data_IF_236969621171
#
_entry.id   IF_236969621171
#
_cell.length_a   1.000
_cell.length_b   1.000
_cell.length_c   1.000
_cell.angle_alpha   90.00
_cell.angle_beta   90.00
_cell.angle_gamma   90.00
#
_symmetry.space_group_name_H-M   'P 1'
#
loop_
_entity.id
_entity.type
_entity.pdbx_description
1 polymer ?
#
# COMPACT_ATOMS: atom_id res chain seq x y z
N UNK A 1 -44.80 -23.72 -9.46
CA UNK A 1 -43.90 -23.09 -9.75
C UNK A 1 -43.26 -22.50 -8.20
N UNK A 2 -41.86 -21.89 -8.68
CA UNK A 2 -41.04 -21.44 -7.50
C UNK A 2 -40.96 -20.07 -7.46
N UNK A 3 -41.87 -19.85 -6.31
CA UNK A 3 -41.58 -18.95 -6.00
C UNK A 3 -40.31 -18.03 -5.13
N UNK A 4 -39.41 -17.81 -6.13
CA UNK A 4 -38.14 -17.06 -5.70
C UNK A 4 -38.09 -15.73 -4.49
N UNK A 5 -38.75 -15.81 -3.54
CA UNK A 5 -38.39 -14.80 -2.63
C UNK A 5 -37.01 -14.68 -2.24
N UNK A 6 -36.37 -13.76 -3.16
CA UNK A 6 -35.56 -12.58 -2.99
C UNK A 6 -35.71 -12.17 -1.31
N UNK A 7 -35.10 -13.00 -0.46
CA UNK A 7 -34.85 -12.47 1.03
C UNK A 7 -33.30 -11.08 0.69
N UNK A 8 -33.61 -10.65 0.38
CA UNK A 8 -32.68 -9.16 0.36
C UNK A 8 -31.80 -9.24 1.54
N UNK A 9 -31.19 -9.62 1.84
CA UNK A 9 -29.62 -9.80 2.57
C UNK A 9 -28.99 -8.89 3.12
N UNK A 10 -29.68 -7.49 3.23
CA UNK A 10 -29.60 -5.81 3.56
C UNK A 10 -28.80 -6.49 5.24
N UNK A 11 -27.43 -6.44 4.18
CA UNK A 11 -26.36 -6.10 5.41
C UNK A 11 -26.61 -5.07 6.33
N UNK A 12 -27.11 -5.10 7.29
CA UNK A 12 -27.81 -3.95 8.15
C UNK A 12 -26.34 -3.02 8.94
N UNK A 13 -25.75 -3.04 8.60
CA UNK A 13 -23.73 -2.53 8.88
C UNK A 13 -23.28 -2.30 7.83
N UNK A 14 -23.46 -0.47 7.64
CA UNK A 14 -22.91 0.64 7.19
C UNK A 14 -22.10 0.30 5.80
N UNK A 15 -22.53 -0.29 4.49
CA UNK A 15 -22.22 -0.45 3.78
C UNK A 15 -22.03 0.53 2.38
N UNK A 16 -21.64 1.05 2.01
CA UNK A 16 -21.53 1.86 0.89
C UNK A 16 -22.40 1.09 -0.19
N UNK A 17 -23.07 1.68 -1.40
CA UNK A 17 -23.19 1.01 -2.64
C UNK A 17 -22.35 0.56 -3.56
N UNK A 18 -22.28 -0.53 -3.91
CA UNK A 18 -21.73 -0.70 -4.94
C UNK A 18 -21.42 0.28 -6.39
N UNK A 19 -21.07 0.76 -6.61
CA UNK A 19 -21.42 1.79 -7.89
C UNK A 19 -21.15 1.12 -9.34
N UNK A 20 -22.01 1.55 -9.83
CA UNK A 20 -22.27 1.05 -11.53
C UNK A 20 -20.16 0.67 -11.83
N UNK A 21 -19.84 1.78 -11.99
CA UNK A 21 -18.58 1.73 -12.12
C UNK A 21 -17.51 0.02 -11.29
N UNK A 22 -18.18 -0.05 -10.24
CA UNK A 22 -17.39 -1.26 -9.45
C UNK A 22 -18.02 -2.71 -9.81
N UNK A 23 -19.18 -2.81 -10.36
CA UNK A 23 -20.13 -4.12 -10.31
C UNK A 23 -19.26 -4.94 -11.13
N UNK A 24 -17.82 -4.54 -12.49
CA UNK A 24 -17.25 -5.66 -13.40
C UNK A 24 -16.41 -6.47 -11.91
N UNK A 25 -16.20 -5.59 -10.72
CA UNK A 25 -15.15 -6.36 -9.93
C UNK A 25 -16.24 -7.36 -8.94
N UNK A 26 -17.44 -7.68 -9.53
CA UNK A 26 -18.09 -8.06 -8.37
C UNK A 26 -18.83 -9.39 -9.17
N UNK A 27 -19.31 -10.70 -8.89
CA UNK A 27 -19.95 -11.67 -9.72
C UNK A 27 -20.66 -12.31 -8.44
N UNK A 28 -21.60 -13.02 -9.00
CA UNK A 28 -22.76 -13.39 -8.26
C UNK A 28 -22.92 -15.06 -8.47
N UNK A 29 -22.43 -15.76 -7.18
CA UNK A 29 -22.98 -17.07 -7.44
C UNK A 29 -24.18 -17.59 -6.53
N UNK A 30 -25.24 -18.13 -7.56
CA UNK A 30 -26.25 -18.60 -7.05
C UNK A 30 -25.83 -20.38 -6.44
N UNK A 31 -25.71 -20.29 -4.84
CA UNK A 31 -25.68 -20.97 -4.39
C UNK A 31 -27.29 -22.60 -4.21
N UNK A 32 -27.61 -23.68 -4.19
CA UNK A 32 -28.63 -24.28 -3.89
C UNK A 32 -28.27 -24.81 -2.74
N UNK A 33 -28.82 -24.76 -1.42
CA UNK A 33 -28.76 -25.09 -0.06
C UNK A 33 -29.26 -26.23 0.32
N UNK A 34 -29.15 -27.06 0.78
CA UNK A 34 -30.08 -28.73 1.44
C UNK A 34 -31.23 -28.51 1.71
N UNK A 35 -31.51 -27.31 2.37
CA UNK A 35 -33.04 -27.18 2.98
C UNK A 35 -33.91 -26.40 1.31
N UNK A 36 -33.63 -26.16 0.49
CA UNK A 36 -34.21 -26.09 -1.31
C UNK A 36 -33.88 -24.14 -1.11
N UNK A 37 -33.18 -23.67 0.05
CA UNK A 37 -33.16 -21.94 -0.50
C UNK A 37 -31.80 -21.81 -1.43
N UNK A 38 -32.09 -20.75 -2.31
CA UNK A 38 -31.05 -20.03 -2.98
C UNK A 38 -30.81 -18.99 -2.27
N UNK A 39 -29.10 -19.45 -2.05
CA UNK A 39 -28.01 -18.31 -1.37
C UNK A 39 -27.08 -17.95 -2.69
N UNK A 40 -27.26 -16.26 -2.42
CA UNK A 40 -26.57 -15.50 -3.32
C UNK A 40 -25.24 -15.13 -2.76
N UNK A 41 -24.14 -15.70 -3.55
CA UNK A 41 -23.13 -14.92 -2.51
C UNK A 41 -22.40 -13.99 -3.51
N UNK A 42 -21.76 -13.18 -3.07
CA UNK A 42 -20.64 -12.54 -3.47
C UNK A 42 -19.54 -12.47 -4.06
N UNK A 43 -18.78 -13.07 -4.70
CA UNK A 43 -17.23 -12.90 -5.04
C UNK A 43 -16.81 -11.65 -5.92
N UNK A 44 -15.50 -11.67 -5.28
CA UNK A 44 -15.29 -10.35 -5.86
C UNK A 44 -13.64 -10.57 -6.16
N UNK A 45 -13.67 -9.81 -7.58
CA UNK A 45 -12.54 -10.23 -8.27
C UNK A 45 -10.91 -9.35 -7.61
N UNK A 46 -11.25 -8.22 -7.25
CA UNK A 46 -10.19 -7.81 -6.73
C UNK A 46 -10.26 -7.36 -4.96
N UNK A 47 -9.28 -7.16 -4.58
CA UNK A 47 -9.33 -6.67 -3.00
C UNK A 47 -10.42 -5.65 -2.42
N UNK A 48 -11.27 -5.93 -1.99
CA UNK A 48 -12.42 -4.94 -1.24
C UNK A 48 -11.96 -4.35 -0.11
N UNK A 49 -11.50 -3.08 0.05
CA UNK A 49 -10.92 -2.22 1.00
C UNK A 49 -11.35 -0.99 1.42
N UNK A 50 -12.02 -1.22 2.70
CA UNK A 50 -12.60 -0.02 3.35
C UNK A 50 -11.44 1.17 3.37
N UNK A 51 -12.21 2.41 3.24
CA UNK A 51 -11.50 3.82 3.51
C UNK A 51 -12.05 5.03 4.30
N UNK A 52 -11.36 4.80 5.24
CA UNK A 52 -11.80 6.03 6.38
C UNK A 52 -10.80 6.86 7.25
N UNK A 53 -10.86 7.86 7.43
CA UNK A 53 -10.30 9.36 8.30
C UNK A 53 -9.61 8.42 9.58
N UNK A 54 -8.97 8.96 10.65
CA UNK A 54 -8.21 8.95 11.83
C UNK A 54 -8.80 9.14 12.73
N UNK A 55 -10.55 9.48 12.56
CA UNK A 55 -11.67 9.91 13.43
C UNK A 55 -13.03 8.19 13.08
N UNK A 56 -12.28 7.28 12.71
CA UNK A 56 -13.08 6.57 12.11
C UNK A 56 -14.08 6.69 11.48
N UNK A 57 -14.43 8.07 10.61
CA UNK A 57 -15.31 8.55 9.47
C UNK A 57 -15.04 7.80 8.24
N UNK A 58 -16.06 7.03 7.94
CA UNK A 58 -16.20 5.47 7.37
C UNK A 58 -16.71 6.58 5.76
N UNK A 59 -15.25 6.87 4.65
CA UNK A 59 -15.73 7.46 3.61
C UNK A 59 -16.77 6.36 2.78
N UNK A 60 -16.51 5.16 2.63
CA UNK A 60 -17.21 3.74 1.75
C UNK A 60 -15.47 2.99 1.43
N UNK A 61 -15.25 2.29 0.48
CA UNK A 61 -14.67 1.19 -0.09
C UNK A 61 -14.03 1.28 -1.46
N UNK A 62 -13.18 0.61 -1.68
CA UNK A 62 -12.17 0.42 -3.27
C UNK A 62 -12.64 -0.74 -3.25
N UNK A 63 -12.43 -1.23 -4.53
CA UNK A 63 -11.55 -2.46 -5.31
C UNK A 63 -10.03 -2.24 -5.65
N UNK A 64 -9.12 -2.69 -5.18
CA UNK A 64 -7.99 -2.38 -5.32
C UNK A 64 -6.74 -4.52 -5.50
N UNK A 65 -5.61 -4.16 -5.75
CA UNK A 65 -4.92 -5.19 -5.96
C UNK A 65 -3.64 -5.01 -4.63
N UNK A 66 -3.46 -5.83 -4.25
CA UNK A 66 -2.74 -5.76 -3.22
C UNK A 66 -1.11 -5.49 -2.69
N UNK A 67 -0.64 -5.55 -4.32
CA UNK A 67 0.55 -5.19 -4.55
C UNK A 67 0.50 -3.67 -5.19
N UNK A 68 -0.35 -3.30 -5.37
CA UNK A 68 -0.78 -1.79 -6.05
C UNK A 68 -0.27 -0.93 -5.59
N UNK A 69 1.06 -0.28 -5.96
CA UNK A 69 1.55 1.15 -5.17
C UNK A 69 0.40 2.19 -4.83
N UNK A 70 0.78 2.92 -3.67
CA UNK A 70 0.21 4.08 -3.51
C UNK A 70 -0.40 4.90 -3.94
N UNK A 71 1.11 5.73 -5.16
CA UNK A 71 1.22 6.34 -6.12
C UNK A 71 -0.39 6.25 -7.36
N UNK A 72 -0.90 4.58 -6.91
CA UNK A 72 -1.91 4.50 -8.12
C UNK A 72 -3.23 4.21 -7.28
N UNK A 73 -2.86 3.57 -6.49
CA UNK A 73 -3.97 4.18 -5.57
C UNK A 73 -4.76 5.32 -5.37
N UNK A 74 -3.63 6.22 -4.81
CA UNK A 74 -4.23 7.59 -5.11
C UNK A 74 -5.18 8.01 -5.86
N UNK A 75 -5.01 7.72 -7.23
CA UNK A 75 -5.78 8.11 -8.45
C UNK A 75 -7.15 7.31 -8.40
N UNK A 76 -7.17 6.42 -7.98
CA UNK A 76 -8.12 4.82 -7.67
C UNK A 76 -9.30 5.32 -6.83
N UNK A 77 -8.49 5.46 -5.82
CA UNK A 77 -9.26 5.97 -4.71
C UNK A 77 -10.19 7.20 -4.64
N UNK A 78 -9.32 8.22 -5.52
CA UNK A 78 -10.36 9.42 -6.19
C UNK A 78 -11.37 8.89 -6.65
N UNK A 79 -11.18 8.47 -8.04
CA UNK A 79 -12.35 8.11 -9.16
C UNK A 79 -13.22 7.25 -8.55
N UNK A 80 -12.75 6.06 -7.86
CA UNK A 80 -13.83 5.09 -7.11
C UNK A 80 -14.79 5.59 -5.82
N UNK A 81 -13.82 6.73 -5.29
CA UNK A 81 -15.03 7.14 -3.66
C UNK A 81 -15.02 8.15 -3.74
N UNK A 82 -13.82 9.56 -3.49
CA UNK A 82 -13.98 10.89 -2.77
C UNK A 82 -14.07 11.69 -3.95
N UNK A 83 -14.43 11.68 -5.14
CA UNK A 83 -14.88 12.89 -6.20
C UNK A 83 -16.44 12.66 -6.29
N UNK A 84 -16.99 11.79 -5.91
CA UNK A 84 -18.58 11.96 -5.85
C UNK A 84 -19.06 11.94 -4.48
N UNK A 85 -17.85 12.30 -3.12
CA UNK A 85 -18.57 12.40 -2.07
C UNK A 85 -18.84 14.01 -1.89
N UNK A 86 -20.06 14.07 -1.28
CA UNK A 86 -20.63 15.65 -0.74
C UNK A 86 -19.57 15.72 -0.24
N UNK A 87 -18.93 17.36 -0.77
CA UNK A 87 -17.81 18.16 0.12
C UNK A 87 -18.26 18.78 1.16
N UNK A 88 -17.65 18.49 2.53
CA UNK A 88 -17.58 19.01 3.78
C UNK A 88 -15.95 19.33 4.37
N UNK A 89 -16.24 18.92 5.94
CA UNK A 89 -14.76 19.68 6.09
C UNK A 89 -13.46 18.37 6.22
N UNK A 90 -14.20 16.98 6.47
CA UNK A 90 -12.82 16.06 6.69
C UNK A 90 -12.96 15.34 5.13
N UNK A 91 -14.19 15.57 4.13
CA UNK A 91 -13.86 15.22 2.82
C UNK A 91 -12.58 15.65 2.03
N UNK A 92 -11.49 14.59 0.92
CA UNK A 92 -10.48 15.83 0.37
C UNK A 92 -11.54 16.48 -0.85
N UNK A 93 -10.44 17.66 -0.85
CA UNK A 93 -11.22 18.82 -2.17
C UNK A 93 -10.75 18.22 -3.28
N UNK A 94 -9.90 17.28 -3.54
CA UNK A 94 -8.49 16.57 -4.63
C UNK A 94 -7.92 15.77 -4.51
N UNK A 95 -7.30 14.95 -5.55
CA UNK A 95 -6.77 13.68 -5.27
C UNK A 95 -5.10 14.24 -4.64
N UNK A 96 -4.65 15.46 -4.36
CA UNK A 96 -3.32 15.42 -3.28
C UNK A 96 -4.09 16.01 -2.28
N UNK A 97 -5.07 16.13 -1.61
CA UNK A 97 -5.75 16.69 -0.97
C UNK A 97 -5.76 15.51 0.05
N UNK A 98 -5.40 15.04 0.56
CA UNK A 98 -4.97 13.98 1.54
C UNK A 98 -3.61 13.20 1.58
N UNK A 99 -3.18 12.66 2.53
CA UNK A 99 -2.06 11.91 2.70
C UNK A 99 -2.39 10.32 3.14
N UNK A 100 -1.54 9.33 2.76
CA UNK A 100 -2.18 7.91 3.06
C UNK A 100 -1.47 7.86 4.49
N UNK A 101 -2.05 7.24 5.67
CA UNK A 101 -1.21 6.59 7.07
C UNK A 101 -0.79 5.49 6.83
N UNK A 102 0.26 5.17 7.17
CA UNK A 102 0.67 4.12 7.62
C UNK A 102 0.06 3.06 9.03
N UNK A 103 0.69 1.78 8.99
CA UNK A 103 -0.46 0.92 10.59
C UNK A 103 0.25 1.52 11.82
N UNK A 104 1.31 2.97 12.14
CA UNK A 104 1.28 3.54 13.21
C UNK A 104 0.51 5.23 13.05
N UNK A 105 -0.11 4.72 11.94
CA UNK A 105 -0.87 6.53 12.11
C UNK A 105 0.64 7.53 11.20
N UNK A 106 1.44 7.41 10.73
CA UNK A 106 2.31 8.23 10.80
C UNK A 106 2.21 8.76 9.15
N UNK A 107 1.92 9.97 8.52
CA UNK A 107 1.30 10.28 7.51
C UNK A 107 2.18 10.10 5.92
N UNK A 108 2.38 9.13 5.24
CA UNK A 108 3.10 8.79 3.75
C UNK A 108 2.59 10.05 2.87
N UNK A 109 4.18 10.57 2.46
CA UNK A 109 4.13 11.53 1.58
C UNK A 109 4.04 11.34 0.59
N UNK A 110 3.46 12.09 -0.70
CA UNK A 110 3.73 11.58 -2.14
C UNK A 110 5.31 11.09 -2.75
N UNK A 111 5.98 11.64 -2.19
CA UNK A 111 7.53 11.11 -2.70
C UNK A 111 7.47 9.68 -2.06
N UNK A 112 6.86 9.03 -1.46
CA UNK A 112 7.55 8.09 -0.48
C UNK A 112 6.32 7.07 -0.99
N UNK A 113 5.06 7.41 -1.83
CA UNK A 113 4.13 6.74 -2.22
C UNK A 113 4.85 5.93 -3.49
N UNK A 114 5.95 6.09 -3.89
CA UNK A 114 6.94 4.85 -5.00
C UNK A 114 7.50 4.31 -3.82
N UNK A 115 7.46 3.76 -2.43
CA UNK A 115 7.86 2.46 -1.96
C UNK A 115 6.91 1.47 -1.19
N UNK A 116 5.63 2.19 -0.94
CA UNK A 116 4.78 1.25 -0.59
C UNK A 116 3.16 1.10 -1.16
N UNK A 117 2.61 -0.43 -0.90
CA UNK A 117 2.39 -0.81 -1.75
C UNK A 117 0.69 -1.13 -0.47
N UNK A 118 -0.42 -1.07 -1.16
CA UNK A 118 -1.56 -1.29 -0.58
C UNK A 118 -1.50 -2.67 0.54
N UNK A 119 -0.45 -3.38 0.51
CA UNK A 119 -0.20 -4.21 1.62
C UNK A 119 0.67 -3.76 2.73
N UNK A 120 1.04 -2.77 2.35
CA UNK A 120 1.84 -2.12 3.38
C UNK A 120 1.37 -1.42 4.51
N UNK A 121 -0.21 -0.93 4.24
CA UNK A 121 -0.68 0.47 5.08
C UNK A 121 -2.16 -0.68 4.96
N UNK A 122 -2.70 -1.55 4.33
CA UNK A 122 -3.59 -2.02 5.05
C UNK A 122 -4.23 -2.70 5.99
N UNK A 123 -4.61 -1.98 6.85
CA UNK A 123 -5.02 -2.53 8.33
C UNK A 123 -6.25 -2.78 8.74
N UNK A 124 -6.92 -4.25 9.04
CA UNK A 124 -8.11 -4.62 8.88
C UNK A 124 -9.20 -4.25 7.84
N UNK A 125 -8.21 -4.85 6.69
CA UNK A 125 -9.03 -4.39 5.60
C UNK A 125 -9.50 -3.50 5.02
N UNK A 126 -8.86 -1.83 5.79
CA UNK A 126 -9.01 -0.55 5.81
C UNK A 126 -7.73 0.62 5.59
N UNK A 127 -8.11 1.19 4.70
CA UNK A 127 -6.52 2.42 4.33
C UNK A 127 -7.17 3.34 5.24
N UNK A 128 -6.38 4.15 6.14
CA UNK A 128 -6.97 5.37 7.29
C UNK A 128 -5.79 6.32 6.03
N UNK A 129 -7.14 7.51 5.40
CA UNK A 129 -6.43 8.53 4.77
C UNK A 129 -6.95 10.09 5.75
N UNK A 130 -5.35 10.74 5.90
CA UNK A 130 -5.58 12.19 6.59
C UNK A 130 -6.15 13.17 5.55
N UNK A 131 -7.46 13.87 5.48
CA UNK A 131 -7.35 15.13 4.95
C UNK A 131 -6.41 16.63 5.30
N UNK A 132 -5.65 16.86 4.18
CA UNK A 132 -4.97 17.90 4.65
C UNK A 132 -5.09 19.21 3.13
N UNK A 133 -5.10 20.37 4.12
CA UNK A 133 -5.47 21.52 3.21
C UNK A 133 -4.14 22.06 2.73
N UNK A 134 -3.65 21.28 1.59
CA UNK A 134 -2.66 22.05 1.04
C UNK A 134 -2.61 23.79 -0.14
N UNK A 135 -2.18 24.50 0.44
CA UNK A 135 -2.23 25.69 -0.60
C UNK A 135 -1.91 25.19 -1.82
N UNK A 136 -2.30 26.42 -2.83
CA UNK A 136 -1.82 26.07 -4.30
C UNK A 136 -0.34 25.79 -4.32
N UNK A 137 0.56 26.36 -3.97
CA UNK A 137 1.75 25.78 -4.30
C UNK A 137 2.79 24.98 -3.79
N UNK A 138 2.20 23.99 -3.21
CA UNK A 138 2.79 22.42 -2.71
C UNK A 138 2.35 21.29 -3.98
N UNK A 139 2.43 22.41 -4.80
CA UNK A 139 1.98 21.42 -6.40
C UNK A 139 3.89 21.23 -6.76
N UNK A 140 4.04 20.37 -6.35
CA UNK A 140 5.39 19.10 -7.10
C UNK A 140 5.21 19.61 -8.75
N UNK A 141 5.57 20.66 -8.92
CA UNK A 141 5.50 20.15 -10.47
C UNK A 141 6.60 19.11 -11.39
N UNK A 142 5.80 17.95 -11.91
CA UNK A 142 6.86 16.84 -12.78
C UNK A 142 7.56 17.42 -13.75
N UNK A 143 7.38 18.37 -14.24
CA UNK A 143 8.16 18.53 -15.49
C UNK A 143 9.08 19.59 -15.15
N UNK A 144 9.85 20.42 -14.57
CA UNK A 144 10.58 20.94 -13.99
C UNK A 144 11.36 19.88 -13.84
N UNK A 145 11.49 19.05 -13.51
CA UNK A 145 13.17 17.92 -13.26
C UNK A 145 13.62 17.00 -14.29
N UNK A 146 12.57 17.22 -15.78
CA UNK A 146 13.20 16.43 -16.71
C UNK A 146 14.78 16.69 -17.32
N UNK A 147 14.76 18.46 -17.35
CA UNK A 147 16.16 18.73 -18.08
C UNK A 147 17.03 19.53 -17.27
N UNK A 148 17.66 19.04 -16.55
CA UNK A 148 19.05 19.62 -15.96
C UNK A 148 19.97 17.98 -16.19
N UNK A 149 20.92 17.70 -16.58
CA UNK A 149 21.95 17.49 -16.74
C UNK A 149 22.83 17.75 -15.25
N UNK A 150 22.69 16.96 -14.35
CA UNK A 150 24.06 17.43 -13.46
C UNK A 150 25.06 17.49 -13.61
N UNK A 151 25.46 18.78 -13.99
CA UNK A 151 26.85 18.97 -13.68
C UNK A 151 27.84 19.01 -12.11
N UNK A 152 28.11 17.45 -12.58
CA UNK A 152 29.07 17.36 -10.77
C UNK A 152 30.24 18.64 -10.96
N UNK A 153 29.73 19.37 -10.10
CA UNK A 153 30.87 20.43 -9.14
C UNK A 153 31.29 19.38 -8.26
N UNK A 154 32.24 19.77 -8.31
CA UNK A 154 33.58 18.38 -7.98
C UNK A 154 33.49 19.31 -6.69
N UNK A 155 33.25 19.06 -5.50
CA UNK A 155 33.70 18.77 -3.97
C UNK A 155 35.12 19.13 -3.31
N UNK A 156 35.37 20.02 -3.08
CA UNK A 156 36.84 20.67 -2.70
C UNK A 156 36.74 19.05 -1.32
N UNK A 157 38.23 18.46 -1.64
CA UNK A 157 38.53 17.68 -0.82
C UNK A 157 38.54 17.60 0.44
N UNK A 158 37.68 16.90 1.17
CA UNK A 158 37.40 16.26 2.44
C UNK A 158 38.85 15.58 2.69
N UNK A 159 39.21 16.09 3.72
CA UNK A 159 40.73 15.67 4.56
C UNK A 159 40.79 14.42 5.18
N UNK A 160 41.19 13.01 4.82
CA UNK A 160 40.98 12.05 4.82
C UNK A 160 41.48 11.84 6.45
N UNK A 161 40.95 11.61 7.64
CA UNK A 161 41.68 11.17 9.24
C UNK A 161 42.89 10.01 8.47
N UNK A 162 43.89 10.07 9.10
CA UNK A 162 45.17 9.76 9.14
C UNK A 162 44.49 8.46 10.15
N UNK A 163 44.21 7.01 9.57
CA UNK A 163 43.88 5.87 10.81
C UNK A 163 45.77 5.81 11.91
N UNK A 164 45.69 5.67 13.10
CA UNK A 164 46.63 5.66 13.59
C UNK A 164 46.65 4.22 13.55
N UNK A 165 48.14 3.72 12.94
CA UNK A 165 49.10 2.46 13.13
C UNK A 165 48.49 1.54 15.16
N UNK A 166 48.67 0.44 14.67
CA UNK A 166 49.30 -0.78 15.18
C UNK A 166 48.23 -0.89 17.11
N UNK A 167 47.59 -1.87 16.96
CA UNK A 167 47.48 -2.48 18.72
C UNK A 167 47.86 -4.06 18.19
N UNK A 168 48.45 -4.46 19.00
CA UNK A 168 49.11 -5.90 19.12
C UNK A 168 48.03 -6.54 19.70
N UNK A 169 47.47 -7.54 19.08
CA UNK A 169 46.56 -8.90 19.68
C UNK A 169 47.72 -10.05 19.39
N UNK A 170 47.54 -11.20 20.29
CA UNK A 170 48.95 -12.52 20.62
C UNK A 170 48.30 -13.28 19.50
N UNK A 171 49.23 -14.31 19.32
CA UNK A 171 48.85 -15.56 18.56
C UNK A 171 48.33 -16.50 19.30
N UNK A 172 47.27 -17.05 18.55
CA UNK A 172 46.74 -17.98 18.93
C UNK A 172 46.92 -18.78 18.22
N UNK A 173 48.23 -20.13 18.35
CA UNK A 173 48.47 -21.26 18.03
C UNK A 173 46.98 -22.38 17.86
N UNK A 174 46.21 -22.78 16.70
CA UNK A 174 46.51 -24.34 16.38
C UNK A 174 45.77 -24.58 15.46
N UNK A 175 46.23 -25.73 14.62
CA UNK A 175 45.64 -26.66 14.13
C UNK A 175 44.74 -25.81 12.75
N UNK A 176 45.26 -26.69 11.37
CA UNK A 176 45.21 -27.55 10.64
C UNK A 176 46.04 -28.15 10.05
N UNK A 177 45.94 -29.47 10.34
CA UNK A 177 47.00 -30.75 9.15
C UNK A 177 46.00 -30.42 7.59
N UNK A 178 46.96 -30.89 6.95
CA UNK A 178 46.96 -31.44 6.07
C UNK A 178 48.58 -31.78 5.15
N UNK A 179 48.98 -32.80 4.55
CA UNK A 179 49.64 -33.46 3.72
C UNK A 179 51.18 -33.65 4.90
N UNK A 180 51.80 -34.64 4.46
CA UNK A 180 51.77 -35.84 3.21
C UNK A 180 52.61 -37.28 3.79
N UNK A 181 51.97 -38.15 2.64
CA UNK A 181 52.85 -39.42 2.61
C UNK A 181 53.26 -39.95 4.14
N UNK A 182 53.50 -41.68 3.67
CA UNK A 182 53.39 -42.88 2.53
C UNK A 182 52.94 -44.13 2.79
N UNK A 183 53.44 -44.77 2.16
CA UNK A 183 53.38 -46.35 2.45
C UNK A 183 52.04 -47.44 1.87
N UNK A 184 51.78 -47.99 0.80
CA UNK A 184 50.95 -49.43 0.83
C UNK A 184 51.91 -50.50 1.45
N UNK A 185 51.28 -51.50 1.95
CA UNK A 185 51.70 -53.29 0.59
C UNK A 185 50.56 -53.69 0.69
N UNK A 186 50.62 -54.56 -0.80
CA UNK A 186 51.04 -55.92 -0.99
C UNK A 186 52.13 -56.73 -1.46
#
# INVERSE_FOLDING_TARGET
>A
MVSARLHDCSTRETGSSIKKRQECYVTLRCLIAENRSLHLVKEYEKQKVGVRSPQDQKFGYIFVENNLMLKQVRNLLWEQLLSELPKGQDVPSGPHCFDFLDSNGYPIVAKQEVLFTVLDIVNDYTITIHTVTRGSDDQVDYRARAEQPTELKEIPHLTVPRRPNALDLPRSMNRNKNGLIHQQPE
#
